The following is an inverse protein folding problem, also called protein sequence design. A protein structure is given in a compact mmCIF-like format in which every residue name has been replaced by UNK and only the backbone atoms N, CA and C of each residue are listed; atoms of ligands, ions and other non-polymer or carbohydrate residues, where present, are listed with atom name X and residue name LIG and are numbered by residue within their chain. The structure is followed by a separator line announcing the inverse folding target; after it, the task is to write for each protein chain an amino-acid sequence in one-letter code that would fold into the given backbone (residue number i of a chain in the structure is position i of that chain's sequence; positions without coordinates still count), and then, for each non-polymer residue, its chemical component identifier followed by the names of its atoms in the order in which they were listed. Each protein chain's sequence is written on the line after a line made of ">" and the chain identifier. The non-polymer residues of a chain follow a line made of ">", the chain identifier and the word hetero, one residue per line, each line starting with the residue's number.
data_IF_629557852968
#
_entry.id   IF_629557852968
#
_cell.length_a   1.000
_cell.length_b   1.000
_cell.length_c   1.000
_cell.angle_alpha   90.00
_cell.angle_beta   90.00
_cell.angle_gamma   90.00
#
_symmetry.space_group_name_H-M   'P 1'
#
loop_
_entity.id
_entity.type
_entity.pdbx_description
1 polymer ?
#
# COMPACT_ATOMS: atom_id res chain seq x y z
N UNK A 1 66.93 44.77 -86.47
CA UNK A 1 67.01 43.49 -85.30
C UNK A 1 66.49 43.42 -84.53
N UNK A 2 65.50 42.42 -84.41
CA UNK A 2 64.51 42.75 -82.93
C UNK A 2 64.70 40.78 -82.99
N UNK A 3 65.55 40.57 -81.95
CA UNK A 3 64.92 39.25 -81.32
C UNK A 3 63.50 39.00 -80.63
N UNK A 4 62.76 38.20 -81.11
CA UNK A 4 61.43 37.64 -80.40
C UNK A 4 62.16 36.39 -79.29
N UNK A 5 61.40 36.79 -77.98
CA UNK A 5 61.49 35.70 -77.17
C UNK A 5 60.18 35.32 -76.70
N UNK A 6 59.57 33.95 -76.79
CA UNK A 6 58.72 33.36 -77.01
C UNK A 6 58.73 32.77 -75.40
N UNK A 7 57.79 33.20 -74.33
CA UNK A 7 57.41 32.87 -73.00
C UNK A 7 56.37 31.66 -73.14
N UNK A 8 56.98 30.44 -72.72
CA UNK A 8 56.37 29.56 -72.86
C UNK A 8 55.01 29.54 -71.22
N UNK A 9 54.12 29.96 -71.26
CA UNK A 9 53.18 29.86 -70.10
C UNK A 9 53.08 28.13 -69.13
N UNK A 10 53.41 27.60 -68.52
CA UNK A 10 52.76 26.74 -67.96
C UNK A 10 51.63 27.04 -67.13
N UNK A 11 50.69 26.22 -67.36
CA UNK A 11 49.27 26.17 -66.89
C UNK A 11 48.94 24.95 -65.50
N UNK A 12 49.78 25.33 -64.39
CA UNK A 12 49.81 24.60 -63.45
C UNK A 12 47.87 24.55 -63.02
N UNK A 13 47.65 23.17 -62.83
CA UNK A 13 46.05 22.63 -62.85
C UNK A 13 46.39 22.18 -61.33
N UNK A 14 45.74 23.33 -60.59
CA UNK A 14 45.38 22.70 -59.28
C UNK A 14 44.40 21.74 -59.48
N UNK A 15 44.39 20.48 -58.84
CA UNK A 15 43.24 19.49 -58.01
C UNK A 15 43.23 20.00 -57.11
N UNK A 16 41.96 20.70 -56.70
CA UNK A 16 41.68 20.80 -55.90
C UNK A 16 40.34 19.33 -55.26
N UNK A 17 41.20 18.39 -54.44
CA UNK A 17 40.74 17.39 -53.70
C UNK A 17 39.85 18.04 -52.91
N UNK A 18 38.00 18.06 -53.21
CA UNK A 18 37.07 17.30 -52.13
C UNK A 18 37.35 16.50 -51.12
N UNK A 19 38.25 16.71 -50.10
CA UNK A 19 37.35 15.60 -49.40
C UNK A 19 36.02 15.76 -48.55
N UNK A 20 35.62 14.49 -49.10
CA UNK A 20 34.01 14.33 -48.65
C UNK A 20 34.31 13.85 -47.06
N UNK A 21 34.54 15.00 -46.00
CA UNK A 21 34.48 14.37 -44.91
C UNK A 21 32.95 13.37 -44.73
N UNK A 22 32.89 12.26 -44.51
CA UNK A 22 32.01 11.38 -43.97
C UNK A 22 31.55 11.64 -42.49
N UNK A 23 30.62 12.47 -42.27
CA UNK A 23 29.92 12.65 -41.18
C UNK A 23 29.48 10.98 -40.68
N UNK A 24 30.42 10.11 -40.38
CA UNK A 24 29.27 8.84 -40.04
C UNK A 24 28.76 10.12 -39.08
N UNK A 25 27.49 10.49 -39.13
CA UNK A 25 26.58 10.66 -37.40
C UNK A 25 26.79 9.34 -36.75
N UNK A 26 27.29 10.16 -35.81
CA UNK A 26 26.99 8.72 -34.68
C UNK A 26 25.71 8.04 -34.76
N UNK A 27 25.36 7.06 -35.10
CA UNK A 27 24.09 6.19 -35.44
C UNK A 27 23.79 6.16 -33.92
N UNK A 28 22.68 6.89 -33.18
CA UNK A 28 22.82 6.43 -31.89
C UNK A 28 21.86 5.34 -31.85
N UNK A 29 22.02 4.12 -31.29
CA UNK A 29 21.52 3.03 -31.27
C UNK A 29 20.06 3.40 -30.71
N UNK A 30 18.96 2.59 -31.44
CA UNK A 30 17.55 2.71 -31.02
C UNK A 30 17.83 2.87 -29.69
N UNK A 31 17.21 3.54 -28.69
CA UNK A 31 17.03 2.99 -27.40
C UNK A 31 16.32 1.09 -27.00
N UNK A 32 17.08 0.87 -26.22
CA UNK A 32 16.73 -0.58 -25.88
C UNK A 32 15.57 -0.64 -24.49
N UNK A 33 14.30 -1.39 -26.00
CA UNK A 33 13.11 -0.69 -24.96
C UNK A 33 13.08 -2.54 -23.93
N UNK A 34 13.18 -2.58 -22.84
CA UNK A 34 13.11 -3.62 -22.28
C UNK A 34 11.28 -3.88 -21.53
N UNK A 35 10.75 -5.10 -21.15
CA UNK A 35 9.71 -5.26 -21.21
C UNK A 35 9.52 -5.49 -19.52
N UNK A 36 8.35 -5.11 -19.55
CA UNK A 36 8.31 -4.86 -17.77
C UNK A 36 7.57 -6.62 -17.64
N UNK A 37 7.93 -7.04 -16.35
CA UNK A 37 8.59 -8.22 -15.79
C UNK A 37 7.87 -8.52 -14.49
N UNK A 38 7.58 -7.39 -13.49
CA UNK A 38 6.88 -7.63 -12.56
C UNK A 38 5.46 -7.50 -12.38
N UNK A 39 4.60 -8.21 -11.55
CA UNK A 39 2.88 -8.41 -11.62
C UNK A 39 2.63 -6.58 -11.33
N UNK A 40 3.64 -5.64 -10.71
CA UNK A 40 3.36 -4.58 -10.20
C UNK A 40 3.72 -3.14 -11.19
N UNK A 41 4.32 -3.86 -12.10
CA UNK A 41 5.09 -2.91 -13.47
C UNK A 41 3.93 -2.99 -13.73
N UNK A 42 2.69 -3.70 -14.38
CA UNK A 42 1.60 -4.23 -15.22
C UNK A 42 0.23 -4.05 -14.50
N UNK A 43 0.29 -2.49 -15.38
CA UNK A 43 -1.72 -2.50 -14.97
C UNK A 43 -2.52 -3.60 -15.79
N UNK A 44 -3.47 -4.26 -15.05
CA UNK A 44 -4.60 -4.92 -16.05
C UNK A 44 -4.46 -4.62 -17.57
N UNK A 45 -4.21 -5.73 -18.19
CA UNK A 45 -4.79 -4.81 -19.94
C UNK A 45 -6.21 -4.26 -19.61
N UNK A 46 -6.50 -3.72 -20.71
CA UNK A 46 -7.72 -2.90 -20.72
C UNK A 46 -8.72 -4.48 -21.19
N UNK A 47 -10.05 -3.53 -20.27
CA UNK A 47 -11.14 -4.76 -20.71
C UNK A 47 -12.15 -3.66 -21.33
N UNK A 48 -13.02 -4.15 -22.20
CA UNK A 48 -14.07 -4.15 -22.80
C UNK A 48 -15.34 -4.23 -21.78
N UNK A 49 -16.56 -3.29 -21.95
CA UNK A 49 -17.64 -3.72 -20.76
C UNK A 49 -17.66 -5.38 -21.51
N UNK A 50 -18.02 -5.97 -20.30
CA UNK A 50 -18.69 -7.22 -21.05
C UNK A 50 -19.81 -7.29 -20.80
N UNK A 51 -20.50 -8.54 -22.19
CA UNK A 51 -21.92 -8.32 -22.58
C UNK A 51 -22.84 -8.44 -21.37
N UNK A 52 -24.13 -8.12 -20.99
CA UNK A 52 -24.90 -7.85 -20.45
C UNK A 52 -25.11 -6.45 -19.06
N UNK A 53 -23.44 -6.09 -19.61
CA UNK A 53 -23.57 -4.78 -18.24
C UNK A 53 -23.18 -3.70 -19.24
N UNK A 54 -23.44 -2.27 -18.47
CA UNK A 54 -23.12 -0.97 -19.32
C UNK A 54 -22.34 -0.42 -19.00
N UNK A 55 -21.39 -0.78 -17.85
CA UNK A 55 -20.57 0.02 -17.35
C UNK A 55 -19.34 -1.28 -16.75
N UNK A 56 -18.44 -0.63 -16.32
CA UNK A 56 -17.20 -1.22 -15.63
C UNK A 56 -17.35 -1.10 -14.35
N UNK A 57 -18.03 0.55 -13.88
CA UNK A 57 -18.01 0.81 -12.31
C UNK A 57 -18.62 -0.03 -11.46
N UNK A 58 -17.89 0.21 -10.80
CA UNK A 58 -18.36 -0.92 -8.83
C UNK A 58 -20.30 -0.09 -8.94
N UNK A 59 -20.61 1.15 -9.06
CA UNK A 59 -21.64 1.50 -9.09
C UNK A 59 -23.20 0.63 -9.64
N UNK A 60 -22.54 0.40 -10.94
CA UNK A 60 -23.07 -0.15 -12.30
C UNK A 60 -22.97 -1.24 -11.13
N UNK A 61 -22.23 -2.44 -11.18
CA UNK A 61 -22.14 -3.84 -10.42
C UNK A 61 -23.04 -3.72 -9.09
N UNK A 62 -22.94 -2.37 -8.36
CA UNK A 62 -23.79 -2.53 -7.16
C UNK A 62 -25.57 -2.21 -7.26
N UNK A 63 -25.74 -2.39 -8.37
CA UNK A 63 -27.43 -1.90 -8.53
C UNK A 63 -27.79 -3.33 -8.32
N UNK A 64 -27.00 -4.59 -8.53
CA UNK A 64 -27.43 -5.63 -8.46
C UNK A 64 -26.64 -6.49 -6.76
N UNK A 65 -25.81 -6.10 -6.94
CA UNK A 65 -24.60 -6.64 -6.13
C UNK A 65 -24.36 -5.92 -4.50
N UNK A 66 -25.49 -5.42 -4.19
CA UNK A 66 -25.97 -4.18 -3.26
C UNK A 66 -25.33 -4.20 -2.04
N UNK A 67 -24.92 -5.20 -1.27
CA UNK A 67 -24.27 -5.47 -0.36
C UNK A 67 -22.87 -5.51 -0.36
N UNK A 68 -22.38 -6.30 -1.69
CA UNK A 68 -21.24 -6.08 -2.03
C UNK A 68 -20.40 -4.61 -2.16
N UNK A 69 -20.83 -3.95 -3.08
CA UNK A 69 -21.18 -2.57 -3.56
C UNK A 69 -20.92 -1.54 -1.95
N UNK A 70 -21.22 -1.87 -1.29
CA UNK A 70 -21.95 -1.00 0.26
C UNK A 70 -20.61 -1.19 0.96
N UNK A 71 -19.90 -2.73 1.28
CA UNK A 71 -19.07 -3.35 1.95
C UNK A 71 -17.63 -2.92 1.14
N UNK A 72 -17.47 -2.74 0.20
CA UNK A 72 -16.40 -1.93 -1.11
C UNK A 72 -16.18 -0.82 -0.66
N UNK A 73 -17.42 -0.08 -0.42
CA UNK A 73 -17.68 1.40 -0.32
C UNK A 73 -16.87 1.77 0.96
N UNK A 74 -17.25 1.25 2.07
CA UNK A 74 -16.39 0.83 3.40
C UNK A 74 -14.59 0.66 3.42
N UNK A 75 -13.81 0.01 2.06
CA UNK A 75 -13.03 -0.44 1.79
C UNK A 75 -11.78 0.78 2.04
N UNK A 76 -10.56 0.36 2.10
CA UNK A 76 -9.48 1.09 1.72
C UNK A 76 -9.43 1.00 0.17
N UNK A 77 -9.90 0.33 -0.40
CA UNK A 77 -9.70 -0.53 -1.66
C UNK A 77 -10.33 1.02 -2.71
N UNK A 78 -11.44 1.30 -1.91
CA UNK A 78 -12.36 2.53 -2.70
C UNK A 78 -11.76 4.06 -2.73
N UNK A 79 -10.98 3.49 -2.02
CA UNK A 79 -10.47 4.95 -1.59
C UNK A 79 -8.94 5.31 -1.92
N UNK A 80 -8.61 4.32 -3.39
CA UNK A 80 -6.82 3.87 -3.12
C UNK A 80 -6.32 5.13 -3.60
N UNK A 81 -7.15 5.53 -4.89
CA UNK A 81 -6.89 6.72 -5.89
C UNK A 81 -6.82 8.38 -5.02
N UNK A 82 -8.16 8.50 -4.48
CA UNK A 82 -8.73 9.62 -3.71
C UNK A 82 -7.92 9.78 -1.68
N UNK A 83 -7.66 8.67 -1.50
CA UNK A 83 -6.55 8.87 -0.67
C UNK A 83 -5.48 10.22 -0.66
N UNK A 84 -5.75 11.22 0.30
CA UNK A 84 -4.88 12.50 0.26
C UNK A 84 -3.67 12.38 0.39
N UNK A 85 -2.80 11.35 1.25
CA UNK A 85 -1.58 11.25 1.04
C UNK A 85 -0.92 10.42 -0.11
N UNK A 86 -1.73 9.51 -0.43
CA UNK A 86 -1.56 9.00 -1.44
C UNK A 86 -0.89 10.23 -3.33
N UNK A 87 -2.09 11.01 -2.67
CA UNK A 87 -2.29 11.90 -3.68
C UNK A 87 -1.17 13.05 -3.55
N UNK A 88 -0.76 12.94 -2.44
CA UNK A 88 0.36 14.32 -1.94
C UNK A 88 1.90 13.54 -2.14
N UNK A 89 2.15 12.68 -2.06
CA UNK A 89 3.11 11.47 -2.83
C UNK A 89 3.12 11.37 -4.10
N UNK A 90 2.45 10.96 -5.04
CA UNK A 90 2.08 10.72 -6.36
C UNK A 90 2.60 12.62 -6.70
N UNK A 91 2.44 13.44 -6.29
CA UNK A 91 2.79 14.65 -7.19
C UNK A 91 4.02 15.13 -6.73
N UNK A 92 4.84 14.34 -6.15
CA UNK A 92 6.74 14.13 -5.46
C UNK A 92 7.10 13.79 -6.98
N UNK A 93 6.40 12.41 -7.42
CA UNK A 93 7.02 11.35 -8.36
C UNK A 93 7.51 11.54 -9.65
N UNK A 94 8.43 11.90 -10.60
CA UNK A 94 9.04 12.21 -11.92
C UNK A 94 8.00 10.74 -12.81
N UNK A 95 7.68 9.75 -11.67
CA UNK A 95 7.22 8.53 -13.07
C UNK A 95 6.56 7.89 -12.20
N UNK A 96 5.18 8.37 -11.55
CA UNK A 96 4.33 7.47 -10.71
C UNK A 96 3.82 5.90 -11.59
N UNK A 97 4.26 5.60 -12.46
CA UNK A 97 3.49 4.73 -13.34
C UNK A 97 3.20 3.08 -12.18
N UNK A 98 4.31 2.89 -11.79
CA UNK A 98 4.17 1.76 -10.81
C UNK A 98 3.16 2.05 -9.20
N UNK A 99 2.78 3.21 -9.07
CA UNK A 99 2.36 3.81 -7.81
C UNK A 99 0.68 3.14 -8.36
N UNK A 100 0.40 4.10 -9.56
CA UNK A 100 -0.58 3.85 -9.83
C UNK A 100 -1.04 2.55 -10.73
N UNK A 101 -0.41 1.75 -10.75
CA UNK A 101 -0.75 -0.15 -11.26
C UNK A 101 -0.96 -0.72 -10.13
N UNK A 102 -0.93 0.02 -9.08
CA UNK A 102 -1.71 -0.95 -7.31
C UNK A 102 -3.29 -0.12 -7.45
N UNK A 103 -2.94 1.67 -7.46
CA UNK A 103 -4.34 1.96 -6.68
C UNK A 103 -4.97 2.70 -7.85
N UNK A 104 -4.77 2.24 -9.34
CA UNK A 104 -6.15 2.44 -10.72
C UNK A 104 -5.49 1.47 -11.55
N UNK A 105 -5.91 0.06 -11.13
CA UNK A 105 -5.15 -1.12 -12.07
C UNK A 105 -5.47 -1.54 -13.11
N UNK A 106 -6.72 -1.16 -13.75
CA UNK A 106 -7.13 -1.21 -14.75
C UNK A 106 -6.79 0.00 -15.67
N UNK A 107 -5.88 -0.63 -16.90
CA UNK A 107 -6.09 0.63 -17.65
C UNK A 107 -6.79 1.20 -18.48
N UNK A 108 -7.91 0.99 -18.21
CA UNK A 108 -9.36 1.57 -18.57
C UNK A 108 -9.39 3.06 -17.68
N UNK A 109 -8.45 2.67 -16.33
CA UNK A 109 -8.05 4.06 -15.59
C UNK A 109 -7.49 4.73 -15.50
N UNK A 110 -6.38 4.66 -16.70
CA UNK A 110 -4.96 5.44 -16.95
C UNK A 110 -4.78 6.14 -17.98
N UNK A 111 -4.78 7.02 -17.88
CA UNK A 111 -4.67 8.18 -19.44
C UNK A 111 -3.40 7.80 -19.89
N UNK A 112 -2.46 7.27 -19.71
CA UNK A 112 -1.48 6.65 -20.60
C UNK A 112 -1.03 5.39 -20.25
N UNK A 113 -0.66 4.13 -21.25
CA UNK A 113 -0.66 2.90 -21.02
C UNK A 113 1.34 2.47 -21.13
N UNK A 114 2.08 2.23 -20.07
CA UNK A 114 3.30 2.31 -20.19
C UNK A 114 3.65 0.77 -21.11
N UNK A 115 4.56 0.92 -21.95
CA UNK A 115 4.85 -0.45 -22.83
C UNK A 115 6.50 -0.92 -22.96
N UNK A 116 7.34 0.09 -21.99
CA UNK A 116 8.10 -0.62 -21.30
C UNK A 116 9.57 0.23 -20.85
N UNK A 117 10.65 -0.25 -20.73
CA UNK A 117 11.23 1.57 -20.10
C UNK A 117 12.58 1.08 -20.91
N UNK A 118 13.18 1.80 -20.97
CA UNK A 118 14.19 2.63 -21.73
C UNK A 118 15.64 1.79 -20.91
N UNK A 119 16.12 0.54 -21.75
CA UNK A 119 17.40 0.18 -21.09
C UNK A 119 16.93 -0.44 -18.99
N UNK A 120 15.75 -0.96 -19.11
CA UNK A 120 14.82 -0.92 -17.53
C UNK A 120 15.18 -0.04 -16.93
N UNK A 121 15.40 0.83 -16.92
CA UNK A 121 15.05 2.28 -16.32
C UNK A 121 13.76 2.97 -15.55
N UNK A 122 13.69 2.55 -14.79
CA UNK A 122 12.62 2.38 -13.71
C UNK A 122 11.72 4.51 -14.09
N UNK A 123 12.73 5.24 -14.27
CA UNK A 123 12.38 6.64 -14.44
C UNK A 123 12.00 7.39 -16.08
N UNK A 124 12.51 6.24 -16.93
CA UNK A 124 12.36 6.35 -18.50
C UNK A 124 11.55 5.23 -19.01
N UNK A 125 10.01 5.50 -18.35
CA UNK A 125 9.04 4.55 -19.03
C UNK A 125 8.71 4.87 -19.82
N UNK A 126 8.78 3.81 -21.24
CA UNK A 126 7.90 4.41 -22.57
C UNK A 126 6.18 4.58 -22.73
N UNK A 127 5.60 5.32 -22.51
CA UNK A 127 4.24 5.50 -22.49
C UNK A 127 3.58 5.81 -24.01
N UNK A 128 2.44 5.31 -23.74
CA UNK A 128 1.68 5.48 -25.37
C UNK A 128 0.23 6.45 -24.84
N UNK A 129 -0.25 7.62 -25.18
CA UNK A 129 -2.10 7.43 -24.52
C UNK A 129 -2.73 6.49 -25.00
N UNK A 130 -3.24 6.95 -23.93
CA UNK A 130 -4.40 5.55 -23.91
C UNK A 130 -6.09 6.54 -24.60
N UNK A 131 -6.62 5.91 -25.59
CA UNK A 131 -8.06 6.43 -26.19
C UNK A 131 -9.11 5.62 -25.32
N UNK A 132 -8.52 5.30 -24.57
CA UNK A 132 -9.55 4.25 -23.42
C UNK A 132 -9.71 4.79 -22.09
N UNK A 133 -9.42 5.83 -21.94
CA UNK A 133 -8.86 6.37 -20.83
C UNK A 133 -10.47 6.65 -20.11
N UNK A 134 -11.00 6.05 -19.01
CA UNK A 134 -12.28 6.46 -18.13
C UNK A 134 -12.03 7.38 -17.10
N UNK A 135 -12.04 8.61 -16.71
CA UNK A 135 -11.80 9.54 -15.55
C UNK A 135 -12.90 9.16 -14.50
N UNK A 136 -14.19 8.99 -15.04
CA UNK A 136 -14.85 8.35 -14.28
C UNK A 136 -14.31 7.52 -12.95
N UNK A 137 -14.07 5.98 -14.31
CA UNK A 137 -13.74 4.86 -13.38
C UNK A 137 -12.01 5.10 -12.50
N UNK A 138 -11.38 5.38 -12.96
CA UNK A 138 -10.42 6.52 -11.95
C UNK A 138 -10.46 6.68 -10.74
N UNK A 139 -12.18 7.60 -10.55
CA UNK A 139 -12.11 8.30 -9.05
C UNK A 139 -12.57 6.74 -8.02
N UNK A 140 -12.78 5.82 -8.51
CA UNK A 140 -13.02 4.53 -7.96
C UNK A 140 -11.45 3.69 -7.25
N UNK A 141 -10.90 4.08 -7.83
CA UNK A 141 -9.73 3.41 -7.22
C UNK A 141 -9.49 1.74 -7.35
N UNK A 142 -9.45 0.79 -6.01
CA UNK A 142 -9.33 -0.41 -6.81
C UNK A 142 -11.09 -0.57 -7.09
N UNK A 143 -11.61 -0.39 -8.13
CA UNK A 143 -13.05 -0.95 -8.22
C UNK A 143 -13.02 -2.25 -8.41
N UNK A 144 -14.45 -2.83 -8.65
CA UNK A 144 -14.94 -4.32 -8.76
C UNK A 144 -14.15 -5.45 -9.98
N UNK A 145 -14.09 -4.43 -10.91
CA UNK A 145 -13.39 -4.75 -12.40
C UNK A 145 -11.92 -5.12 -12.19
N UNK A 146 -11.17 -5.10 -11.18
CA UNK A 146 -10.27 -4.81 -10.69
C UNK A 146 -9.76 -6.11 -10.52
N UNK A 147 -10.62 -6.92 -9.96
CA UNK A 147 -10.46 -8.35 -9.39
C UNK A 147 -11.58 -9.27 -10.38
N UNK A 148 -12.71 -8.66 -10.76
CA UNK A 148 -13.59 -9.38 -11.29
C UNK A 148 -14.11 -9.58 -12.56
N UNK A 149 -13.01 -8.35 -13.66
CA UNK A 149 -12.74 -8.59 -15.14
C UNK A 149 -11.84 -9.06 -15.52
N UNK A 150 -11.54 -9.96 -16.60
CA UNK A 150 -10.43 -10.30 -17.07
C UNK A 150 -11.08 -11.37 -18.71
N UNK A 151 -10.16 -10.73 -19.54
CA UNK A 151 -10.20 -10.86 -21.15
C UNK A 151 -11.66 -10.40 -21.61
N UNK A 152 -12.66 -9.42 -20.82
CA UNK A 152 -13.70 -8.72 -21.13
C UNK A 152 -14.98 -9.83 -20.90
N UNK A 153 -14.24 -10.66 -19.38
CA UNK A 153 -15.93 -11.54 -18.80
C UNK A 153 -15.79 -10.99 -17.42
N UNK A 154 -17.07 -11.74 -16.75
CA UNK A 154 -16.66 -11.49 -15.49
C UNK A 154 -16.23 -12.63 -15.15
N UNK A 155 -15.02 -12.86 -13.94
CA UNK A 155 -14.48 -14.01 -13.49
C UNK A 155 -14.95 -14.37 -11.82
N UNK A 156 -15.87 -15.46 -11.76
CA UNK A 156 -16.44 -15.58 -10.11
C UNK A 156 -15.82 -17.06 -9.62
N UNK A 157 -16.22 -17.14 -8.39
CA UNK A 157 -15.55 -18.68 -7.70
C UNK A 157 -16.58 -19.93 -8.34
N UNK A 158 -17.66 -19.40 -8.83
CA UNK A 158 -18.49 -20.64 -9.19
C UNK A 158 -19.15 -20.52 -10.87
N UNK A 159 -18.74 -19.50 -11.32
CA UNK A 159 -19.48 -19.23 -12.62
C UNK A 159 -20.67 -19.64 -12.47
N UNK A 160 -21.45 -18.61 -13.46
CA UNK A 160 -22.90 -18.86 -13.24
C UNK A 160 -23.65 -18.46 -15.14
N UNK A 161 -24.53 -19.04 -16.33
CA UNK A 161 -24.98 -18.75 -17.17
C UNK A 161 -26.30 -17.83 -16.36
N UNK A 162 -26.67 -17.91 -15.33
CA UNK A 162 -28.52 -17.80 -14.68
C UNK A 162 -28.15 -15.82 -14.64
N UNK A 163 -27.18 -15.09 -14.55
CA UNK A 163 -26.81 -13.42 -14.52
C UNK A 163 -27.23 -13.24 -15.94
N UNK A 164 -27.12 -12.25 -15.85
CA UNK A 164 -27.49 -11.30 -17.26
C UNK A 164 -26.08 -10.77 -17.76
N UNK A 165 -24.92 -11.27 -17.34
CA UNK A 165 -23.85 -10.96 -17.63
C UNK A 165 -23.31 -12.41 -17.16
N UNK A 166 -22.62 -13.04 -19.04
CA UNK A 166 -21.63 -14.06 -18.70
C UNK A 166 -20.72 -14.34 -17.25
N UNK A 167 -20.54 -15.12 -16.32
CA UNK A 167 -19.49 -15.43 -15.32
C UNK A 167 -18.57 -16.84 -15.93
N UNK A 168 -17.42 -16.92 -16.02
CA UNK A 168 -16.87 -17.65 -15.81
C UNK A 168 -16.00 -18.51 -14.33
N UNK A 169 -15.90 -19.00 -13.83
CA UNK A 169 -15.20 -20.13 -12.74
C UNK A 169 -13.76 -19.72 -12.77
N UNK A 170 -12.95 -19.01 -12.19
CA UNK A 170 -11.25 -19.15 -11.83
C UNK A 170 -11.21 -19.04 -10.52
N UNK A 171 -10.97 -19.68 -9.80
CA UNK A 171 -10.58 -19.98 -8.11
C UNK A 171 -9.41 -19.67 -8.38
N UNK A 172 -8.05 -19.88 -9.67
CA UNK A 172 -6.32 -19.68 -9.51
C UNK A 172 -6.97 -18.14 -9.72
N UNK A 173 -6.93 -17.32 -10.48
CA UNK A 173 -7.10 -15.58 -10.00
C UNK A 173 -7.60 -15.53 -8.98
N UNK A 174 -9.15 -15.83 -8.79
CA UNK A 174 -9.39 -15.25 -7.45
C UNK A 174 -8.50 -15.89 -6.13
N UNK A 175 -7.25 -15.91 -5.70
CA UNK A 175 -6.43 -16.95 -5.06
C UNK A 175 -5.60 -15.52 -4.54
N UNK A 176 -5.15 -16.38 -3.37
CA UNK A 176 -4.50 -15.12 -2.76
C UNK A 176 -3.21 -14.11 -3.82
N UNK A 177 -2.82 -15.10 -5.14
CA UNK A 177 -2.04 -14.34 -6.07
C UNK A 177 -2.42 -13.18 -6.54
N UNK A 178 -3.77 -13.03 -6.53
CA UNK A 178 -4.51 -11.71 -6.84
C UNK A 178 -4.30 -10.77 -5.86
N UNK A 179 -4.15 -10.87 -4.64
CA UNK A 179 -3.62 -9.61 -4.07
C UNK A 179 -2.14 -9.58 -3.41
N UNK A 180 -0.94 -10.64 -3.57
CA UNK A 180 -0.16 -10.26 -3.70
C UNK A 180 0.62 -9.51 -4.93
N UNK A 181 -0.35 -10.06 -6.16
CA UNK A 181 0.35 -8.60 -6.91
C UNK A 181 0.49 -7.23 -6.76
N UNK A 182 0.05 -6.99 -5.46
CA UNK A 182 -0.10 -5.59 -5.21
C UNK A 182 0.49 -5.26 -3.52
N UNK A 183 0.14 -6.37 -2.99
CA UNK A 183 0.58 -6.68 -1.49
C UNK A 183 1.93 -7.16 -1.05
N UNK A 184 2.77 -7.60 -2.51
CA UNK A 184 4.50 -8.08 -2.41
C UNK A 184 5.25 -7.11 -3.33
N UNK A 185 5.01 -6.04 -3.49
CA UNK A 185 5.91 -5.00 -4.48
C UNK A 185 7.39 -4.09 -3.28
N UNK A 186 8.45 -4.74 -3.85
CA UNK A 186 9.24 -3.70 -3.27
C UNK A 186 10.16 -3.23 -4.69
N UNK A 187 10.41 -1.95 -4.59
CA UNK A 187 11.56 -1.00 -4.96
C UNK A 187 11.53 -0.28 -4.76
N UNK A 188 12.93 0.83 -4.91
CA UNK A 188 13.26 2.21 -4.95
C UNK A 188 12.47 3.01 -6.06
N UNK A 189 11.17 3.47 -5.56
CA UNK A 189 10.67 4.34 -6.32
C UNK A 189 11.52 5.50 -7.42
N UNK A 190 11.79 6.58 -6.03
CA UNK A 190 12.45 7.80 -6.17
C UNK A 190 13.84 7.31 -5.26
N UNK A 191 14.88 8.29 -5.74
CA UNK A 191 16.04 8.29 -4.09
C UNK A 191 15.19 8.62 -2.96
N UNK A 192 14.59 8.94 -2.69
CA UNK A 192 13.69 9.45 -1.41
C UNK A 192 12.47 8.80 -1.24
N UNK A 193 11.97 8.22 -2.01
CA UNK A 193 11.04 7.29 -2.04
C UNK A 193 11.21 5.47 -2.29
N UNK A 194 10.91 4.38 -0.95
CA UNK A 194 10.81 3.17 -1.52
C UNK A 194 9.15 2.57 -1.32
N UNK A 195 8.82 1.72 -1.80
CA UNK A 195 7.84 0.94 -1.69
C UNK A 195 8.30 -0.45 -0.97
N UNK A 196 8.21 -0.65 -0.18
CA UNK A 196 8.85 -2.17 0.48
C UNK A 196 7.48 -2.72 0.74
N UNK A 197 6.50 -3.41 0.35
CA UNK A 197 5.24 -4.32 0.74
C UNK A 197 5.96 -5.89 0.81
N UNK A 198 6.12 -6.47 1.78
CA UNK A 198 6.70 -7.71 2.02
C UNK A 198 5.65 -8.54 2.32
N UNK A 199 4.21 -8.47 2.52
CA UNK A 199 3.42 -8.86 3.11
C UNK A 199 3.53 -10.30 2.33
N UNK A 200 3.09 -10.43 1.30
CA UNK A 200 2.91 -11.85 0.47
C UNK A 200 4.36 -12.70 0.95
N UNK A 201 5.66 -12.50 0.70
CA UNK A 201 6.64 -13.19 0.95
C UNK A 201 6.73 -13.60 3.27
N UNK A 202 6.20 -12.56 3.21
CA UNK A 202 5.95 -12.68 5.16
C UNK A 202 5.37 -14.03 5.53
N UNK A 203 4.00 -13.46 4.71
CA UNK A 203 2.92 -14.90 4.92
C UNK A 203 3.24 -16.00 4.30
N UNK A 204 4.12 -16.48 3.17
CA UNK A 204 4.81 -17.60 2.78
C UNK A 204 5.92 -17.83 3.87
N UNK A 205 6.41 -17.15 4.57
CA UNK A 205 7.36 -17.45 5.60
C UNK A 205 6.90 -17.68 7.16
N UNK A 206 5.65 -17.30 6.98
CA UNK A 206 4.43 -17.39 8.47
C UNK A 206 4.03 -18.96 8.65
N UNK A 207 3.20 -19.20 10.22
CA UNK A 207 2.51 -20.06 10.76
C UNK A 207 1.43 -20.51 9.53
N UNK A 208 0.57 -19.47 8.97
CA UNK A 208 -0.73 -19.88 8.40
C UNK A 208 -0.53 -20.47 6.62
N UNK A 209 0.76 -19.86 6.16
CA UNK A 209 0.72 -20.84 5.02
C UNK A 209 0.30 -21.97 4.92
N UNK A 210 0.02 -22.22 3.68
CA UNK A 210 -0.74 -23.24 3.23
C UNK A 210 -2.25 -23.95 4.16
N UNK A 211 -1.99 -23.14 5.47
CA UNK A 211 -3.14 -23.12 6.16
C UNK A 211 -4.78 -22.57 5.88
N UNK A 212 -4.39 -20.91 5.70
CA UNK A 212 -5.01 -19.67 6.01
C UNK A 212 -4.42 -18.81 5.05
N UNK A 213 -5.04 -18.13 3.98
CA UNK A 213 -4.78 -17.52 3.03
C UNK A 213 -5.42 -15.91 3.17
N UNK A 214 -4.67 -14.95 2.20
CA UNK A 214 -5.51 -13.40 2.61
C UNK A 214 -6.60 -13.54 2.68
N UNK A 215 -7.73 -14.15 1.50
CA UNK A 215 -8.99 -13.98 1.21
C UNK A 215 -9.77 -14.69 2.92
N UNK A 216 -9.55 -15.49 3.19
CA UNK A 216 -9.80 -16.71 4.74
C UNK A 216 -10.01 -15.52 6.06
N UNK A 217 -8.62 -14.42 5.91
CA UNK A 217 -8.62 -13.90 6.94
C UNK A 217 -9.43 -12.25 6.93
N UNK A 218 -9.12 -11.84 5.68
CA UNK A 218 -9.23 -10.16 5.36
C UNK A 218 -10.40 -10.54 4.41
N UNK A 219 -11.41 -11.59 4.35
CA UNK A 219 -12.71 -11.60 3.27
C UNK A 219 -13.32 -12.64 4.30
N UNK A 220 -14.15 -12.19 5.54
CA UNK A 220 -14.89 -13.70 6.29
C UNK A 220 -15.88 -13.80 5.14
N UNK A 221 -16.20 -14.85 5.81
CA UNK A 221 -17.34 -15.75 5.23
C UNK A 221 -18.74 -15.36 5.30
N UNK A 222 -19.40 -16.00 4.59
CA UNK A 222 -20.82 -14.95 4.99
C UNK A 222 -21.84 -16.04 4.21
N UNK A 223 -23.34 -16.82 4.65
CA UNK A 223 -23.77 -16.59 4.11
C UNK A 223 -25.09 -16.51 3.43
N UNK A 224 -24.86 -15.48 2.32
CA UNK A 224 -26.17 -14.55 1.98
C UNK A 224 -26.61 -14.79 0.22
N UNK A 225 -27.41 -14.11 -0.42
CA UNK A 225 -27.57 -13.94 -1.72
C UNK A 225 -27.20 -13.11 -1.99
N UNK A 226 -26.32 -12.92 -3.56
CA UNK A 226 -25.40 -12.33 -4.06
C UNK A 226 -26.04 -11.25 -4.71
N UNK A 227 -27.31 -11.76 -4.89
CA UNK A 227 -28.58 -10.57 -5.73
C UNK A 227 -29.72 -10.96 -5.09
N UNK A 228 -30.37 -9.58 -4.61
CA UNK A 228 -31.72 -9.77 -4.10
C UNK A 228 -32.76 -10.26 -4.76
N UNK A 229 -33.08 -11.62 -3.76
CA UNK A 229 -34.16 -12.19 -4.28
C UNK A 229 -33.92 -13.37 -4.80
N UNK A 230 -32.64 -13.64 -4.95
CA UNK A 230 -31.85 -15.15 -5.58
C UNK A 230 -31.47 -15.95 -4.08
N UNK A 231 -30.96 -16.87 -4.78
CA UNK A 231 -30.43 -18.02 -3.52
C UNK A 231 -29.65 -17.82 -2.52
N UNK A 232 -29.38 -18.11 -1.10
CA UNK A 232 -28.52 -17.33 -0.79
C UNK A 232 -27.22 -18.75 -0.86
N UNK A 233 -25.85 -17.93 -0.71
CA UNK A 233 -25.19 -19.32 -1.28
C UNK A 233 -23.80 -18.59 0.05
N UNK A 234 -22.55 -19.31 -0.12
CA UNK A 234 -21.29 -19.18 0.62
C UNK A 234 -20.95 -18.13 0.14
N UNK A 235 -20.40 -16.99 0.80
CA UNK A 235 -19.79 -15.30 -0.37
C UNK A 235 -18.67 -15.02 0.77
N UNK A 236 -18.20 -14.50 0.63
CA UNK A 236 -16.95 -13.60 1.06
C UNK A 236 -17.19 -12.02 1.30
N UNK A 237 -17.20 -11.39 2.55
CA UNK A 237 -17.29 -10.07 2.41
C UNK A 237 -16.24 -9.50 2.06
N UNK A 238 -16.29 -7.75 1.66
CA UNK A 238 -15.58 -7.17 0.68
C UNK A 238 -15.25 -6.05 1.54
N UNK A 239 -15.32 -6.00 2.68
CA UNK A 239 -14.48 -5.02 3.40
C UNK A 239 -12.94 -5.09 3.30
N UNK A 240 -12.45 -5.88 2.99
CA UNK A 240 -11.27 -6.23 2.97
C UNK A 240 -10.46 -5.74 4.59
N UNK A 241 -10.86 -5.67 5.39
CA UNK A 241 -10.75 -5.56 6.59
C UNK A 241 -9.20 -5.76 7.14
N UNK A 242 -8.21 -4.60 7.91
CA UNK A 242 -7.31 -4.65 7.58
C UNK A 242 -6.41 -3.50 9.16
N UNK A 243 -6.33 -2.32 8.82
CA UNK A 243 -5.92 -1.51 9.53
C UNK A 243 -6.88 -0.70 9.77
N UNK A 244 -7.69 -0.41 9.50
CA UNK A 244 -9.05 0.34 9.87
C UNK A 244 -8.61 1.68 10.01
N UNK A 245 -7.56 2.05 9.71
CA UNK A 245 -7.45 3.64 9.77
C UNK A 245 -7.77 4.24 8.59
N UNK A 246 -8.86 4.87 8.59
CA UNK A 246 -10.04 5.66 7.54
C UNK A 246 -9.01 6.39 6.72
N UNK A 247 -9.40 6.42 5.54
CA UNK A 247 -8.61 7.48 4.30
C UNK A 247 -8.85 8.65 4.25
N UNK A 248 -10.66 8.91 4.53
CA UNK A 248 -10.94 10.28 4.76
C UNK A 248 -11.67 10.75 6.37
N UNK A 249 -11.87 12.09 6.57
CA UNK A 249 -12.67 12.22 8.12
C UNK A 249 -13.53 11.84 8.07
N UNK A 250 -14.11 10.98 8.93
CA UNK A 250 -15.93 10.39 8.68
C UNK A 250 -15.66 9.02 8.15
N UNK A 251 -15.26 8.56 6.96
CA UNK A 251 -15.19 7.26 6.31
C UNK A 251 -14.97 5.85 7.54
N UNK A 252 -16.08 5.23 7.53
CA UNK A 252 -16.07 3.80 8.09
C UNK A 252 -15.26 2.98 7.67
N UNK A 253 -14.10 2.49 8.40
CA UNK A 253 -13.40 1.30 8.04
C UNK A 253 -13.65 -0.01 8.60
N UNK A 254 -13.27 -1.55 8.33
CA UNK A 254 -13.06 -2.27 9.61
C UNK A 254 -12.07 -2.76 9.87
N UNK A 255 -11.61 -2.40 11.49
CA UNK A 255 -10.56 -3.03 11.67
C UNK A 255 -10.49 -4.50 12.25
N UNK A 256 -9.35 -5.17 11.81
CA UNK A 256 -8.59 -6.84 11.89
C UNK A 256 -7.59 -6.14 12.88
N UNK A 257 -7.60 -6.58 13.85
CA UNK A 257 -6.32 -6.54 14.80
C UNK A 257 -5.81 -7.43 14.95
N UNK A 258 -4.53 -7.55 14.21
CA UNK A 258 -3.10 -9.08 14.51
C UNK A 258 -2.52 -9.14 15.52
N UNK A 259 -2.83 -8.21 16.91
CA UNK A 259 -1.81 -8.60 17.99
C UNK A 259 -3.41 -8.64 19.15
N UNK A 260 -2.68 -9.70 20.22
CA UNK A 260 -3.40 -9.64 21.32
C UNK A 260 -2.59 -8.67 22.78
N UNK A 261 -2.86 -8.39 23.55
CA UNK A 261 -3.03 -7.40 24.83
C UNK A 261 -3.10 -8.56 26.19
N UNK A 262 -1.53 -8.88 26.75
CA UNK A 262 -1.83 -9.54 28.18
C UNK A 262 -1.00 -8.65 29.43
N UNK A 263 -2.06 -7.47 29.93
CA UNK A 263 -1.87 -7.13 31.01
C UNK A 263 -1.21 -8.12 32.32
N UNK A 264 -0.68 -7.68 32.81
CA UNK A 264 -0.43 -8.77 34.42
C UNK A 264 -1.21 -8.02 35.34
N UNK A 265 -1.68 -8.53 36.12
CA UNK A 265 -2.35 -8.58 37.35
C UNK A 265 -1.59 -7.40 37.99
N UNK A 266 -1.75 -6.35 38.79
CA UNK A 266 -1.51 -5.70 40.29
C UNK A 266 -1.73 -6.33 41.01
N UNK A 267 -1.03 -6.05 42.34
CA UNK A 267 -0.74 -6.43 43.80
C UNK A 267 -2.00 -5.58 43.84
N UNK A 268 -2.74 -6.17 45.09
CA UNK A 268 -4.47 -4.97 46.08
C UNK A 268 -3.47 -4.16 46.46
N UNK A 269 -2.07 -3.79 46.80
CA UNK A 269 -1.77 -2.83 47.10
C UNK A 269 -0.15 -2.52 47.37
N UNK A 270 0.62 -1.84 47.30
CA UNK A 270 1.57 -1.44 47.29
C UNK A 270 2.49 -0.75 48.37
N UNK A 271 3.56 -0.80 49.52
CA UNK A 271 4.33 0.35 50.21
C UNK A 271 4.63 1.21 49.57
N UNK A 272 4.86 2.38 50.50
CA UNK A 272 5.77 3.60 49.98
C UNK A 272 7.23 2.78 50.21
N UNK A 273 7.94 3.38 49.08
CA UNK A 273 9.03 2.46 48.63
C UNK A 273 9.33 1.45 48.03
N UNK A 274 8.35 0.50 47.32
CA UNK A 274 7.83 -0.48 46.70
C UNK A 274 7.93 0.07 44.99
N UNK A 275 8.76 -0.84 44.05
CA UNK A 275 8.97 -0.63 43.20
C UNK A 275 7.40 -1.56 42.35
N UNK A 276 6.52 -0.69 41.81
CA UNK A 276 5.33 -0.90 41.19
C UNK A 276 6.11 -1.32 39.79
N UNK A 277 6.15 -3.06 39.81
CA UNK A 277 6.75 -3.60 38.73
C UNK A 277 5.22 -3.95 37.59
N UNK A 278 5.17 -3.74 36.39
CA UNK A 278 3.82 -3.89 35.49
C UNK A 278 4.37 -4.49 34.15
N UNK A 279 4.02 -5.60 34.28
CA UNK A 279 4.63 -6.34 32.45
C UNK A 279 3.42 -6.01 31.43
N UNK A 280 3.55 -5.43 30.40
CA UNK A 280 2.14 -5.22 29.30
C UNK A 280 2.76 -6.48 28.09
N UNK A 281 2.71 -7.63 28.23
CA UNK A 281 2.69 -8.20 26.72
C UNK A 281 2.34 -8.31 25.46
N UNK A 282 2.53 -7.59 24.34
CA UNK A 282 2.20 -7.95 22.93
C UNK A 282 2.35 -9.10 22.50
N UNK A 283 1.51 -9.38 21.31
CA UNK A 283 2.16 -10.98 20.68
C UNK A 283 1.30 -10.47 19.49
N UNK A 284 1.98 -10.65 18.61
CA UNK A 284 1.19 -10.76 16.90
C UNK A 284 0.47 -12.38 16.93
N UNK A 285 -0.20 -12.07 17.47
CA UNK A 285 -1.31 -13.71 17.69
C UNK A 285 -2.30 -14.15 16.35
N UNK A 286 -2.78 -12.82 15.90
CA UNK A 286 -3.66 -13.31 14.54
C UNK A 286 -3.29 -13.35 13.33
N UNK A 287 -2.11 -11.95 13.01
CA UNK A 287 -1.88 -12.35 11.68
C UNK A 287 -0.87 -13.35 11.17
N UNK A 288 -0.72 -13.57 9.92
CA UNK A 288 0.06 -14.56 9.45
C UNK A 288 1.75 -14.09 8.99
N UNK A 289 1.60 -12.32 8.95
CA UNK A 289 2.67 -11.46 8.25
C UNK A 289 3.33 -10.91 9.50
N UNK A 290 4.31 -10.12 9.04
CA UNK A 290 4.70 -9.37 10.59
C UNK A 290 3.65 -7.81 10.53
N UNK A 291 3.65 -7.32 11.75
CA UNK A 291 2.53 -6.80 12.25
C UNK A 291 3.68 -5.19 13.02
N UNK A 292 3.61 -3.43 12.39
CA UNK A 292 2.76 -3.86 11.09
C UNK A 292 3.22 -4.33 10.07
N UNK A 293 2.34 -4.06 8.59
CA UNK A 293 2.90 -4.73 7.15
C UNK A 293 2.66 -3.41 6.15
N UNK A 294 3.14 -3.52 5.00
CA UNK A 294 2.83 -3.28 4.11
C UNK A 294 3.98 -1.80 4.28
N UNK A 295 3.25 -0.02 4.03
CA UNK A 295 3.80 0.90 3.67
C UNK A 295 4.51 0.75 4.80
N UNK A 296 6.14 1.25 5.23
CA UNK A 296 6.71 1.44 5.79
C UNK A 296 6.79 2.58 6.72
N UNK A 297 5.81 3.70 6.40
CA UNK A 297 5.65 4.85 7.09
C UNK A 297 4.99 3.95 8.74
N UNK A 298 4.28 2.74 8.17
CA UNK A 298 3.13 2.39 9.30
C UNK A 298 4.13 2.21 11.11
N UNK A 299 3.81 2.35 11.81
CA UNK A 299 4.30 2.03 13.00
C UNK A 299 2.52 1.74 14.58
N UNK A 300 3.34 1.33 15.68
CA UNK A 300 2.27 0.79 16.86
C UNK A 300 2.97 1.66 17.77
N UNK A 301 2.27 2.65 18.28
CA UNK A 301 2.25 3.54 19.62
C UNK A 301 1.91 2.55 20.83
N UNK A 302 2.73 1.78 22.31
CA UNK A 302 2.33 1.71 22.92
C UNK A 302 2.86 2.75 23.63
N UNK A 303 1.38 3.47 24.70
CA UNK A 303 1.90 4.39 25.61
C UNK A 303 1.24 3.91 27.37
N UNK A 304 2.22 4.62 28.02
CA UNK A 304 2.09 4.22 29.22
C UNK A 304 1.84 5.28 29.82
N UNK A 305 0.76 5.51 31.10
CA UNK A 305 1.00 6.77 31.68
C UNK A 305 0.35 6.54 33.45
N UNK A 306 1.51 7.10 34.18
CA UNK A 306 0.64 7.19 35.56
C UNK A 306 0.41 8.56 36.37
N UNK A 307 -0.82 8.43 36.85
CA UNK A 307 -1.49 9.84 37.27
C UNK A 307 -1.83 9.46 38.43
N UNK A 308 -0.99 10.81 39.56
CA UNK A 308 -1.62 10.55 40.61
C UNK A 308 -3.09 10.78 41.64
N UNK A 309 -3.37 10.36 42.71
CA UNK A 309 -5.32 11.55 42.82
C UNK A 309 -4.99 12.59 42.19
N UNK A 310 -4.53 13.86 42.34
CA UNK A 310 -4.83 14.64 41.92
C UNK A 310 -4.86 14.86 40.39
N UNK A 311 -4.76 13.44 39.74
CA UNK A 311 -4.63 13.61 38.33
C UNK A 311 -3.46 14.37 37.38
N UNK A 312 -2.38 14.63 38.20
CA UNK A 312 -0.83 15.04 37.59
C UNK A 312 -0.50 13.38 37.19
N UNK A 313 -0.29 13.83 36.17
CA UNK A 313 1.15 12.90 35.40
C UNK A 313 2.45 12.42 36.34
N UNK A 314 2.51 11.58 36.94
CA UNK A 314 3.60 11.08 37.50
C UNK A 314 4.84 9.98 36.92
N UNK A 315 4.53 9.39 36.11
CA UNK A 315 5.43 8.98 34.68
C UNK A 315 4.84 8.54 33.08
N UNK A 316 5.52 8.84 32.42
CA UNK A 316 5.51 8.65 31.03
C UNK A 316 6.51 7.31 30.31
N UNK A 317 6.41 6.52 29.38
CA UNK A 317 6.86 5.81 28.66
C UNK A 317 5.93 5.10 27.50
N UNK A 318 6.67 5.26 26.16
CA UNK A 318 6.04 5.19 24.57
C UNK A 318 6.91 4.23 23.66
N UNK A 319 6.24 3.26 23.42
CA UNK A 319 7.56 2.00 23.28
C UNK A 319 6.87 2.37 21.81
N UNK A 320 7.92 1.74 20.63
CA UNK A 320 7.28 1.77 19.55
C UNK A 320 7.55 0.70 18.73
N UNK A 321 7.04 0.02 17.80
CA UNK A 321 6.82 -1.00 16.84
C UNK A 321 6.33 -0.76 15.43
N UNK A 322 7.64 -0.77 14.67
CA UNK A 322 7.51 0.02 13.48
C UNK A 322 9.06 -0.26 12.59
N UNK A 323 9.15 -0.20 11.77
CA UNK A 323 10.31 0.17 10.68
C UNK A 323 10.77 1.83 11.08
N UNK A 324 12.12 1.64 10.60
CA UNK A 324 12.96 3.13 10.67
C UNK A 324 13.39 3.64 9.69
N UNK A 325 12.93 4.82 9.15
CA UNK A 325 13.58 4.70 7.70
C UNK A 325 14.06 6.58 7.64
N UNK A 326 15.17 6.51 7.18
CA UNK A 326 15.84 7.60 6.52
C UNK A 326 15.38 8.04 5.13
N UNK A 327 14.58 8.99 4.98
CA UNK A 327 14.03 9.29 3.49
C UNK A 327 15.18 10.62 2.75
N UNK A 328 16.13 11.00 3.22
CA UNK A 328 16.80 12.18 2.86
C UNK A 328 18.22 12.26 3.33
N UNK A 329 18.98 11.99 2.53
CA UNK A 329 19.07 12.43 0.79
C UNK A 329 18.52 11.25 -0.01
N UNK A 330 18.82 10.15 0.96
CA UNK A 330 18.42 8.74 0.04
C UNK A 330 17.20 7.81 0.76
N UNK A 331 16.35 6.93 0.43
CA UNK A 331 15.45 6.27 1.46
C UNK A 331 16.43 5.26 1.76
N UNK A 332 16.68 4.94 2.65
CA UNK A 332 16.99 3.79 3.72
C UNK A 332 16.32 3.47 4.96
N UNK A 333 16.34 1.92 4.69
CA UNK A 333 15.79 1.52 6.18
C UNK A 333 17.12 1.75 6.93
N UNK A 334 16.52 1.74 8.51
CA UNK A 334 17.52 1.89 9.37
C UNK A 334 17.59 1.00 10.58
N UNK A 335 16.41 0.41 10.24
CA UNK A 335 16.34 -0.73 11.81
C UNK A 335 14.61 -1.10 10.85
N UNK A 336 14.46 -2.46 11.80
CA UNK A 336 13.28 -3.40 11.51
C UNK A 336 13.08 -3.76 12.48
N UNK A 337 11.69 -3.01 13.36
CA UNK A 337 11.29 -4.00 14.73
C UNK A 337 9.84 -4.84 14.65
N UNK A 338 9.26 -4.89 13.16
CA UNK A 338 7.73 -5.47 13.55
C UNK A 338 7.74 -6.63 14.20
N UNK A 339 6.60 -6.40 14.54
CA UNK A 339 6.67 -8.37 15.34
C UNK A 339 6.11 -9.41 14.45
N UNK A 340 7.36 -10.08 13.88
CA UNK A 340 6.92 -11.44 13.63
C UNK A 340 5.71 -12.61 13.95
N UNK A 341 5.05 -12.99 12.92
CA UNK A 341 3.90 -14.29 13.17
C UNK A 341 4.41 -14.94 14.17
N UNK A 342 3.50 -15.13 15.55
CA UNK A 342 3.61 -15.42 16.86
C UNK A 342 4.72 -14.61 18.05
N UNK A 343 5.13 -14.03 17.10
CA UNK A 343 6.09 -13.10 18.21
C UNK A 343 5.54 -12.55 19.45
N UNK A 344 6.30 -12.76 20.92
CA UNK A 344 5.52 -12.81 21.77
C UNK A 344 6.83 -11.17 22.26
N UNK A 345 6.33 -10.10 23.12
CA UNK A 345 7.51 -8.90 23.18
C UNK A 345 6.44 -8.17 24.37
N UNK A 346 7.37 -8.07 25.72
CA UNK A 346 6.97 -7.91 26.78
C UNK A 346 8.34 -6.21 27.26
N UNK A 347 6.90 -5.34 27.95
CA UNK A 347 7.06 -3.86 28.32
C UNK A 347 7.12 -4.06 29.70
N UNK A 348 8.21 -3.36 30.03
CA UNK A 348 7.85 -3.13 31.57
C UNK A 348 8.21 -1.56 31.96
N UNK A 349 7.30 -1.89 32.73
CA UNK A 349 7.29 -0.47 33.50
C UNK A 349 7.56 -0.69 35.05
N UNK A 350 8.48 -0.07 35.37
CA UNK A 350 9.10 0.53 37.29
C UNK A 350 9.24 1.57 37.81
N UNK A 351 7.34 1.98 38.16
CA UNK A 351 7.17 3.22 39.23
C UNK A 351 7.93 2.99 40.75
N UNK A 352 8.56 4.28 41.05
CA UNK A 352 8.70 4.28 42.10
C UNK A 352 7.96 5.17 42.71
N UNK A 353 6.64 5.13 43.49
CA UNK A 353 5.57 6.02 44.42
C UNK A 353 6.21 6.62 45.57
N UNK A 354 6.58 8.23 45.47
CA UNK A 354 6.90 8.63 46.25
C UNK A 354 5.88 9.37 47.15
N UNK A 355 4.66 9.30 47.34
CA UNK A 355 3.55 9.60 47.96
C UNK A 355 2.41 8.15 48.30
N UNK A 356 1.69 7.92 49.32
CA UNK A 356 0.81 7.22 49.45
C UNK A 356 -0.39 7.70 48.69
N UNK A 357 -1.17 7.40 48.29
CA UNK A 357 -2.68 7.03 47.96
C UNK A 357 -3.11 6.38 46.57
N UNK A 358 -3.67 6.61 46.01
CA UNK A 358 -4.09 5.74 44.50
C UNK A 358 -3.59 6.29 43.30
N UNK A 359 -3.16 5.60 42.65
CA UNK A 359 -2.31 6.08 41.30
C UNK A 359 -3.21 5.50 39.97
N UNK A 360 -3.31 5.78 39.34
CA UNK A 360 -4.05 5.46 37.68
C UNK A 360 -2.68 5.11 36.73
N UNK A 361 -2.47 3.35 36.51
CA UNK A 361 -1.86 3.34 35.33
C UNK A 361 -2.62 3.36 33.97
N UNK A 362 -2.53 3.92 33.33
CA UNK A 362 -3.29 4.50 31.53
C UNK A 362 -1.89 3.49 30.64
N UNK A 363 -2.63 2.48 29.96
CA UNK A 363 -2.06 2.11 28.92
C UNK A 363 -3.37 2.62 27.78
N UNK A 364 -2.60 3.11 26.26
CA UNK A 364 -2.54 2.91 25.05
C UNK A 364 -2.20 2.61 23.87
N UNK A 365 -2.50 2.08 23.39
CA UNK A 365 -2.23 1.10 21.87
C UNK A 365 -2.72 1.81 20.82
N UNK A 366 -1.80 2.75 20.02
CA UNK A 366 -1.92 3.33 18.98
C UNK A 366 -1.60 2.62 17.64
N UNK A 367 -2.45 2.55 16.67
CA UNK A 367 -1.89 1.83 15.19
C UNK A 367 -1.90 3.23 14.07
N UNK A 368 -0.77 3.64 14.03
CA UNK A 368 -0.59 4.57 12.80
C UNK A 368 -0.12 4.15 11.31
N UNK A 369 -0.86 5.36 10.89
CA UNK A 369 -0.68 4.91 9.17
C UNK A 369 0.89 5.70 8.85
N UNK A 370 1.34 7.27 9.53
CA UNK A 370 2.13 8.45 9.09
C UNK A 370 2.22 8.65 10.19
N UNK A 371 3.66 9.64 10.50
CA UNK A 371 3.83 10.55 11.52
C UNK A 371 3.57 11.72 11.24
N UNK A 372 3.27 12.33 12.37
CA UNK A 372 2.66 13.81 12.18
C UNK A 372 3.69 14.46 11.60
N UNK A 373 5.56 14.56 11.73
CA UNK A 373 6.50 14.87 10.63
C UNK A 373 5.85 14.77 9.49
N UNK A 374 5.77 13.60 8.83
CA UNK A 374 5.58 13.06 7.93
C UNK A 374 4.21 14.02 7.05
N UNK A 375 2.72 13.41 8.00
CA UNK A 375 2.15 13.95 7.80
C UNK A 375 1.87 16.19 7.14
N UNK A 376 2.70 16.52 8.14
CA UNK A 376 2.92 17.93 8.01
C UNK A 376 4.16 18.32 6.52
N UNK A 377 4.69 17.32 6.49
CA UNK A 377 5.57 17.59 5.00
C UNK A 377 4.50 16.83 3.70
N UNK A 378 3.78 16.36 3.61
CA UNK A 378 2.67 15.55 3.13
C UNK A 378 1.75 16.75 2.69
N UNK A 379 1.65 17.82 3.84
CA UNK A 379 0.82 18.94 3.46
C UNK A 379 -0.71 18.54 3.71
N UNK A 380 -0.97 17.57 4.71
CA UNK A 380 -2.00 16.69 5.14
C UNK A 380 -2.75 17.31 6.32
N UNK A 381 -3.99 18.20 6.32
CA UNK A 381 -4.49 18.48 7.03
C UNK A 381 -4.67 18.10 8.65
N UNK A 382 -5.25 18.63 9.71
CA UNK A 382 -5.34 18.06 10.86
C UNK A 382 -6.67 17.21 11.18
N UNK A 383 -7.65 17.20 9.91
CA UNK A 383 -8.20 16.58 9.52
C UNK A 383 -8.44 15.09 9.11
N UNK A 384 -6.93 14.90 8.51
CA UNK A 384 -6.55 13.15 8.37
C UNK A 384 -6.14 12.63 8.94
N UNK A 385 -6.93 11.48 9.10
CA UNK A 385 -6.95 10.12 9.85
C UNK A 385 -5.75 9.67 9.99
N UNK A 386 -4.78 10.10 10.95
CA UNK A 386 -3.42 9.48 11.08
C UNK A 386 -2.96 8.04 11.57
N UNK A 387 -3.95 7.91 12.60
CA UNK A 387 -3.79 7.03 13.41
C UNK A 387 -5.22 6.33 14.20
N UNK A 388 -5.46 5.06 14.76
CA UNK A 388 -6.75 4.69 15.45
C UNK A 388 -5.95 4.12 16.57
N UNK A 389 -7.06 4.07 18.04
CA UNK A 389 -6.82 3.19 19.14
C UNK A 389 -7.38 1.62 19.15
N UNK A 390 -6.09 0.95 19.47
CA UNK A 390 -6.40 -0.23 19.11
C UNK A 390 -6.53 -1.44 20.91
N UNK A 391 -6.08 -0.51 21.52
CA UNK A 391 -6.13 -0.90 23.04
C UNK A 391 -6.64 0.48 24.05
N UNK A 392 -7.32 0.83 24.85
CA UNK A 392 -7.21 1.46 26.01
C UNK A 392 -7.81 1.24 26.82
N UNK A 393 -7.14 0.63 28.11
CA UNK A 393 -7.49 0.45 29.74
C UNK A 393 -6.87 1.14 30.89
N UNK A 394 -6.93 1.25 31.46
CA UNK A 394 -6.49 1.53 32.84
C UNK A 394 -6.38 0.98 33.87
N UNK A 395 -5.94 0.91 35.01
CA UNK A 395 -5.29 -0.16 36.19
C UNK A 395 -5.22 0.68 37.46
N UNK A 396 -5.47 0.50 38.84
CA UNK A 396 -5.75 1.03 39.94
C UNK A 396 -4.61 0.67 40.82
N UNK A 397 -3.39 1.57 40.83
CA UNK A 397 -2.28 1.37 41.64
C UNK A 397 -2.77 1.97 42.95
N UNK A 398 -2.39 0.83 44.05
CA UNK A 398 -2.73 1.52 45.54
C UNK A 398 -1.59 2.02 46.38
N UNK A 399 -1.06 2.27 46.71
CA UNK A 399 0.15 2.65 47.88
C UNK A 399 -0.86 3.28 49.28
N UNK A 400 0.16 2.67 49.63
CA UNK A 400 -0.28 2.43 51.45
C UNK A 400 0.56 3.11 52.26
#
# INVERSE_FOLDING_TARGET
>A
MKKNVLILGVCLMALSIFQCQNNQGEITDAPNITSLEHSWDKAVPYQEIPEGLTSLSAESCGVCHQEHYKEWQYSTHSHAWTDAQFQAELKKETSPFMCINCHIPLQNQQDSIVKGLIDGDIYKPVKVVNPHYDENLKQEGITCAACHVRNNVIVGPTGTDKAPHKTIKDTIHLSEQLCISCHNAVAVVTPTLACSFETGDEWKAGPFYGQKNCISCHMDTITRAIVPGFEKRLSHHHYFKGSGIPKAKGAKTKVFNGLAFYPTPLKLFYHINDTVVFNFKVKNEFAGHKVPTGNPERFILIKFFIYNSDSTLVYEQTERIGEKWEWHPEAKKLSDNNLLPQEERIYTINFNPTKKGDYLLKITVEKHRISDEAAEYNQLGDEYPRFIVIYDESFEVIVR
#
